data_IF_724829317101
#
_entry.id   IF_724829317101
#
_cell.length_a   1.000
_cell.length_b   1.000
_cell.length_c   1.000
_cell.angle_alpha   90.00
_cell.angle_beta   90.00
_cell.angle_gamma   90.00
#
_symmetry.space_group_name_H-M   'P 1'
#
loop_
_entity.id
_entity.type
_entity.pdbx_description
1 polymer ?
#
# COMPACT_ATOMS: atom_id res chain seq x y z
N UNK A 1 -22.06 15.76 5.21
CA UNK A 1 -22.10 15.97 5.94
C UNK A 1 -23.03 14.99 6.88
N UNK A 2 -23.92 14.71 7.05
CA UNK A 2 -25.19 13.78 7.32
C UNK A 2 -24.34 12.56 7.01
N UNK A 3 -24.13 11.87 6.03
CA UNK A 3 -23.71 10.49 5.20
C UNK A 3 -22.43 10.43 6.42
N UNK A 4 -21.70 11.25 6.55
CA UNK A 4 -19.96 10.96 7.39
C UNK A 4 -20.53 10.88 8.95
N UNK A 5 -21.31 11.70 9.05
CA UNK A 5 -21.47 11.25 10.17
C UNK A 5 -22.82 10.05 11.03
N UNK A 6 -23.65 9.80 9.97
CA UNK A 6 -24.48 8.65 9.97
C UNK A 6 -23.21 6.94 9.87
N UNK A 7 -21.84 7.54 9.30
CA UNK A 7 -21.55 6.63 9.25
C UNK A 7 -20.43 6.20 10.45
N UNK A 8 -19.63 7.28 10.89
CA UNK A 8 -18.91 7.57 12.06
C UNK A 8 -19.58 6.51 13.34
N UNK A 9 -21.03 7.08 13.22
CA UNK A 9 -21.70 6.39 14.31
C UNK A 9 -22.01 5.02 14.55
N UNK A 10 -22.14 4.42 13.25
CA UNK A 10 -22.15 2.97 13.32
C UNK A 10 -20.36 2.08 12.90
N UNK A 11 -19.56 3.15 12.42
CA UNK A 11 -18.30 2.46 12.33
C UNK A 11 -17.65 1.57 13.70
N UNK A 12 -16.84 0.13 13.35
CA UNK A 12 -16.18 -0.48 14.12
C UNK A 12 -15.02 0.49 13.94
N UNK A 13 -14.51 1.08 15.83
CA UNK A 13 -13.33 1.45 15.90
C UNK A 13 -12.16 0.56 15.93
N UNK A 14 -11.55 0.90 15.18
CA UNK A 14 -10.14 -0.16 15.26
C UNK A 14 -8.84 1.27 16.03
N UNK A 15 -8.62 0.27 17.10
CA UNK A 15 -7.72 0.30 18.33
C UNK A 15 -6.40 -0.34 17.40
N UNK A 16 -5.04 0.56 17.31
CA UNK A 16 -3.53 0.19 16.79
C UNK A 16 -3.17 0.02 18.05
N UNK A 17 -1.95 -1.33 17.75
CA UNK A 17 -1.40 -1.70 18.88
C UNK A 17 -0.30 -0.59 19.75
N UNK A 18 -0.37 -0.81 21.13
CA UNK A 18 0.19 0.62 21.86
C UNK A 18 -0.54 2.15 22.03
N UNK A 19 -1.83 2.10 21.86
CA UNK A 19 -2.90 3.42 21.30
C UNK A 19 -2.59 4.54 21.71
N UNK A 20 -2.30 4.30 23.64
CA UNK A 20 -1.91 5.21 24.53
C UNK A 20 -0.77 6.16 23.90
N UNK A 21 0.20 5.52 23.06
CA UNK A 21 1.75 6.06 22.70
C UNK A 21 1.67 6.86 21.71
N UNK A 22 0.11 6.61 21.15
CA UNK A 22 0.29 7.37 19.47
C UNK A 22 -0.07 8.59 19.46
N UNK A 23 0.43 9.54 18.75
CA UNK A 23 -0.35 10.59 17.96
C UNK A 23 -1.45 10.34 17.23
N UNK A 24 -2.29 11.19 17.70
CA UNK A 24 -3.39 11.21 16.60
C UNK A 24 -3.54 12.58 15.90
N UNK A 25 -4.04 12.76 14.45
CA UNK A 25 -3.89 13.38 13.57
C UNK A 25 -5.68 13.38 12.82
N UNK A 26 -6.22 14.59 12.36
CA UNK A 26 -7.57 14.60 12.23
C UNK A 26 -7.96 15.94 11.18
N UNK A 27 -8.63 15.57 9.88
CA UNK A 27 -8.72 16.84 8.84
C UNK A 27 -10.35 16.68 9.42
N UNK A 28 -11.06 17.35 10.08
CA UNK A 28 -12.30 17.70 10.43
C UNK A 28 -12.89 18.16 8.48
N UNK A 29 -14.17 17.17 8.57
CA UNK A 29 -15.37 17.01 7.57
C UNK A 29 -15.50 19.01 7.19
N UNK A 30 -15.64 19.69 7.98
CA UNK A 30 -16.22 21.09 8.03
C UNK A 30 -15.05 21.85 7.01
N UNK A 31 -13.28 21.50 7.14
CA UNK A 31 -12.21 22.23 6.57
C UNK A 31 -11.96 21.37 5.54
N UNK A 32 -13.02 20.68 4.82
CA UNK A 32 -12.18 20.02 3.14
C UNK A 32 -13.74 20.86 2.63
N UNK A 33 -12.59 21.18 1.32
CA UNK A 33 -11.05 20.38 0.84
C UNK A 33 -9.77 21.66 1.10
N UNK A 34 -9.70 22.34 2.25
CA UNK A 34 -8.66 23.06 2.40
C UNK A 34 -8.38 22.48 3.31
N UNK A 35 -8.18 21.29 3.42
CA UNK A 35 -7.22 19.80 4.08
C UNK A 35 -6.41 20.55 5.29
N UNK A 36 -7.13 21.19 6.16
CA UNK A 36 -7.04 21.74 7.52
C UNK A 36 -6.17 20.94 8.64
N UNK A 37 -5.18 20.43 8.71
CA UNK A 37 -5.65 18.62 9.88
C UNK A 37 -4.85 19.26 11.18
N UNK A 38 -5.41 18.65 12.18
CA UNK A 38 -5.75 19.03 13.75
C UNK A 38 -4.65 17.78 13.86
N UNK A 39 -3.90 17.68 14.78
CA UNK A 39 -2.27 17.09 15.19
C UNK A 39 -2.17 17.46 16.74
N UNK A 40 -1.40 17.14 17.17
CA UNK A 40 -1.13 16.41 18.57
C UNK A 40 -1.96 16.48 19.48
N UNK A 41 -2.70 15.29 19.31
CA UNK A 41 -4.00 14.95 20.15
C UNK A 41 -3.21 13.19 20.62
N UNK A 42 -3.94 13.05 21.70
CA UNK A 42 -3.78 11.68 21.94
C UNK A 42 -5.07 11.51 23.34
N UNK A 43 -4.92 9.93 23.33
CA UNK A 43 -6.59 9.42 24.00
C UNK A 43 -6.31 8.66 24.73
N UNK A 44 -6.80 8.43 26.30
CA UNK A 44 -6.04 7.85 27.19
C UNK A 44 -6.86 6.48 27.17
N UNK A 45 -7.98 6.26 25.87
CA UNK A 45 -8.75 5.03 25.71
C UNK A 45 -9.60 5.53 24.95
N UNK A 46 -10.16 4.15 24.50
CA UNK A 46 -10.62 3.83 23.13
C UNK A 46 -12.11 4.72 23.13
N UNK A 47 -13.10 4.89 23.81
CA UNK A 47 -14.37 5.72 24.29
C UNK A 47 -13.89 7.46 23.91
N UNK A 48 -12.96 7.81 24.25
CA UNK A 48 -12.68 8.90 23.80
C UNK A 48 -12.24 9.28 22.92
N UNK A 49 -11.37 8.50 21.86
CA UNK A 49 -11.71 8.75 20.86
C UNK A 49 -12.80 8.33 19.76
N UNK A 50 -13.52 7.28 20.04
CA UNK A 50 -14.80 7.53 19.89
C UNK A 50 -15.85 9.23 19.44
N UNK A 51 -16.04 9.54 21.02
CA UNK A 51 -16.58 11.02 21.37
C UNK A 51 -16.02 11.91 20.70
N UNK A 52 -14.91 11.66 20.57
CA UNK A 52 -14.28 12.97 19.66
C UNK A 52 -14.36 12.59 18.10
N UNK A 53 -14.22 11.38 17.68
CA UNK A 53 -14.10 11.45 16.21
C UNK A 53 -16.13 11.81 15.72
N UNK A 54 -17.02 11.53 17.01
CA UNK A 54 -18.25 11.69 16.77
C UNK A 54 -18.60 13.50 16.76
N UNK A 55 -17.64 13.87 17.97
CA UNK A 55 -17.87 15.38 17.96
C UNK A 55 -17.32 16.10 16.56
N UNK A 56 -16.32 15.66 16.52
CA UNK A 56 -15.54 16.31 15.45
C UNK A 56 -15.52 15.79 14.05
N UNK A 57 -16.34 15.14 13.25
CA UNK A 57 -16.51 14.41 12.24
C UNK A 57 -15.09 14.35 10.58
N UNK A 58 -14.33 13.40 10.72
CA UNK A 58 -13.48 14.08 10.38
C UNK A 58 -13.81 13.54 8.57
N UNK A 59 -12.99 14.44 7.69
CA UNK A 59 -12.50 13.74 6.35
C UNK A 59 -11.80 12.44 6.13
N UNK A 60 -10.65 12.73 7.27
CA UNK A 60 -9.31 12.30 7.18
C UNK A 60 -9.31 11.90 8.62
N UNK A 61 -9.09 10.58 8.80
CA UNK A 61 -8.71 10.48 10.77
C UNK A 61 -6.93 9.38 10.27
N UNK A 62 -5.98 9.68 11.20
CA UNK A 62 -4.75 9.32 11.19
C UNK A 62 -4.01 8.93 12.97
N UNK A 63 -3.51 7.86 12.98
CA UNK A 63 -2.10 7.85 13.92
C UNK A 63 -1.15 7.78 13.66
N UNK A 64 -0.17 7.95 14.43
CA UNK A 64 1.47 8.04 14.23
C UNK A 64 1.94 6.57 13.93
N UNK A 65 2.61 6.20 13.47
CA UNK A 65 3.52 4.91 13.11
C UNK A 65 4.49 5.07 14.49
N UNK A 66 5.02 6.29 14.88
CA UNK A 66 5.63 6.85 15.97
C UNK A 66 4.80 6.03 17.65
N UNK A 67 5.75 5.68 18.46
CA UNK A 67 5.26 5.77 19.78
C UNK A 67 5.84 6.78 20.76
N UNK A 68 5.28 7.70 21.55
CA UNK A 68 5.86 8.85 21.95
C UNK A 68 5.65 8.32 23.51
N UNK A 69 6.44 8.55 24.48
CA UNK A 69 6.05 9.40 26.25
C UNK A 69 4.53 9.96 25.98
N UNK A 70 5.18 10.96 25.14
CA UNK A 70 4.37 12.23 25.34
C UNK A 70 3.78 12.57 24.13
N UNK A 71 2.83 12.02 23.22
CA UNK A 71 1.93 12.15 22.30
C UNK A 71 1.50 13.08 21.71
N UNK A 72 1.29 13.49 22.75
CA UNK A 72 0.24 15.15 22.56
C UNK A 72 1.06 16.47 23.07
N UNK A 73 2.25 16.39 22.82
CA UNK A 73 3.09 17.39 23.46
C UNK A 73 3.89 17.87 21.99
N UNK A 74 4.47 19.34 21.82
CA UNK A 74 5.48 19.35 21.25
C UNK A 74 6.54 18.35 20.50
N UNK A 75 6.96 18.38 19.38
CA UNK A 75 7.75 17.64 18.81
C UNK A 75 9.20 17.36 18.83
N UNK A 76 9.70 18.17 20.11
CA UNK A 76 10.89 18.06 20.38
C UNK A 76 10.43 17.28 22.05
N UNK A 77 9.45 17.52 22.30
CA UNK A 77 9.57 17.36 23.77
C UNK A 77 8.52 15.80 24.19
N UNK A 78 7.87 15.29 22.77
CA UNK A 78 7.22 14.12 22.59
C UNK A 78 7.61 13.04 23.18
N UNK A 79 9.41 12.65 23.39
CA UNK A 79 9.89 11.64 23.77
C UNK A 79 9.70 10.56 23.32
N UNK A 80 10.27 10.24 21.62
CA UNK A 80 10.25 8.91 20.74
C UNK A 80 11.08 7.96 21.61
N UNK A 81 9.81 6.66 21.34
CA UNK A 81 10.17 5.90 22.17
C UNK A 81 10.52 4.26 20.34
N UNK A 82 9.98 4.79 19.87
CA UNK A 82 10.28 3.63 18.45
C UNK A 82 8.83 3.79 17.43
N UNK A 83 9.57 3.43 16.31
CA UNK A 83 8.10 3.72 15.33
C UNK A 83 8.16 1.99 14.38
N UNK A 84 6.85 2.01 14.13
CA UNK A 84 6.35 0.65 13.72
C UNK A 84 7.48 0.68 11.92
N UNK A 85 7.66 -0.25 11.13
CA UNK A 85 8.27 -0.26 9.83
C UNK A 85 6.85 0.02 8.90
N UNK A 86 6.81 0.77 8.22
CA UNK A 86 5.99 1.10 7.36
C UNK A 86 6.16 0.76 6.05
N UNK A 87 5.36 0.52 4.91
CA UNK A 87 5.47 0.77 4.10
C UNK A 87 4.34 1.36 2.77
N UNK A 88 4.35 2.09 2.11
CA UNK A 88 3.10 2.83 1.02
C UNK A 88 3.53 2.63 -0.24
N UNK A 89 2.75 1.43 -1.35
CA UNK A 89 2.71 0.83 -2.13
C UNK A 89 1.32 1.94 -3.07
N UNK A 90 1.81 3.28 -3.91
CA UNK A 90 0.54 3.68 -4.10
C UNK A 90 0.94 3.89 -5.95
N UNK A 91 0.00 3.05 -6.63
CA UNK A 91 -0.21 2.70 -8.06
C UNK A 91 0.33 3.86 -8.78
N UNK A 92 0.22 4.94 -8.80
CA UNK A 92 0.77 6.22 -9.32
C UNK A 92 2.26 6.08 -9.43
N UNK A 93 2.76 5.35 -8.59
CA UNK A 93 4.63 5.17 -8.47
C UNK A 93 5.11 4.03 -9.20
N UNK A 94 4.11 3.13 -9.59
CA UNK A 94 4.56 1.46 -10.23
C UNK A 94 4.43 2.09 -11.48
N UNK A 95 5.28 0.99 -12.27
CA UNK A 95 5.67 1.27 -13.92
C UNK A 95 4.65 0.78 -14.23
N UNK A 96 3.60 -0.35 -13.88
CA UNK A 96 1.92 -0.25 -14.43
C UNK A 96 1.21 -0.26 -13.42
N UNK A 97 0.47 1.22 -13.82
CA UNK A 97 -0.13 2.36 -13.06
C UNK A 97 -1.41 1.61 -12.73
N UNK A 98 -2.01 0.56 -11.86
CA UNK A 98 -3.25 -0.05 -11.23
C UNK A 98 -2.75 -0.62 -10.18
N UNK A 99 -4.52 -1.14 -9.62
CA UNK A 99 -4.40 -1.47 -8.18
C UNK A 99 -3.87 -3.40 -8.02
N UNK A 100 -4.54 -3.65 -9.37
CA UNK A 100 -3.79 -5.07 -9.39
C UNK A 100 -2.08 -4.86 -9.45
N UNK A 101 -1.48 -3.94 -9.51
CA UNK A 101 -0.13 -3.94 -9.53
C UNK A 101 0.33 -3.95 -8.32
N UNK A 102 -0.48 -3.21 -7.78
CA UNK A 102 -0.03 -2.59 -6.31
C UNK A 102 -0.42 -4.33 -5.37
N UNK A 103 -1.61 -4.71 -5.78
CA UNK A 103 -1.31 -6.23 -5.24
C UNK A 103 -0.03 -7.01 -5.58
N UNK A 104 0.24 -7.02 -6.16
CA UNK A 104 1.59 -7.58 -6.56
C UNK A 104 2.64 -7.22 -6.10
N UNK A 105 2.66 -6.08 -5.72
CA UNK A 105 3.99 -5.08 -5.24
C UNK A 105 3.78 -5.79 -3.47
N UNK A 106 2.59 -5.97 -3.03
CA UNK A 106 2.67 -6.11 -1.37
C UNK A 106 2.77 -8.06 -1.69
N UNK A 107 2.43 -8.54 -2.56
CA UNK A 107 2.97 -9.49 -2.26
C UNK A 107 4.36 -10.02 -1.77
N UNK A 108 5.03 -8.94 -2.85
CA UNK A 108 6.51 -9.01 -3.24
C UNK A 108 7.06 -8.97 -1.75
N UNK A 109 6.80 -7.96 -1.23
CA UNK A 109 6.93 -6.94 -0.45
C UNK A 109 6.92 -8.25 0.99
N UNK A 110 5.80 -8.54 1.02
CA UNK A 110 5.49 -9.56 2.22
C UNK A 110 6.03 -10.83 2.42
N UNK A 111 6.25 -11.48 1.03
CA UNK A 111 7.62 -12.44 0.77
C UNK A 111 8.83 -12.15 1.22
N UNK A 112 9.29 -11.09 0.98
CA UNK A 112 10.60 -10.66 0.97
C UNK A 112 10.86 -10.50 2.80
N UNK A 113 9.88 -9.63 3.37
CA UNK A 113 9.47 -9.69 4.55
C UNK A 113 9.93 -10.76 5.75
N UNK A 114 9.17 -11.73 4.98
CA UNK A 114 8.86 -12.93 5.51
C UNK A 114 10.38 -14.10 5.72
N UNK A 115 10.74 -14.47 4.42
CA UNK A 115 11.54 -15.37 4.25
C UNK A 115 13.57 -14.47 3.86
N UNK A 116 13.09 -13.20 4.51
CA UNK A 116 14.65 -12.46 4.25
C UNK A 116 14.96 -12.18 5.88
N UNK A 117 13.49 -11.28 5.75
CA UNK A 117 14.05 -10.58 7.09
C UNK A 117 13.46 -11.44 8.43
N UNK A 118 12.81 -12.31 8.20
CA UNK A 118 11.69 -13.65 9.03
C UNK A 118 10.99 -12.99 10.03
N UNK A 119 10.20 -11.95 9.73
CA UNK A 119 8.72 -11.54 10.49
C UNK A 119 8.21 -12.27 9.83
N UNK A 120 7.13 -12.61 11.27
CA UNK A 120 6.01 -13.23 11.39
C UNK A 120 4.89 -12.80 10.18
N UNK A 121 4.32 -13.36 9.73
CA UNK A 121 3.12 -13.05 9.07
C UNK A 121 1.85 -12.51 10.25
N UNK A 122 1.91 -12.37 11.18
CA UNK A 122 0.96 -12.48 11.93
C UNK A 122 1.42 -10.99 12.48
N UNK A 123 2.69 -10.51 12.69
CA UNK A 123 3.05 -9.34 12.80
C UNK A 123 2.99 -7.84 11.45
N UNK A 124 2.08 -8.70 10.50
CA UNK A 124 2.15 -7.85 8.98
C UNK A 124 0.55 -7.33 8.81
N UNK A 125 0.31 -5.97 8.88
CA UNK A 125 -0.87 -5.64 8.75
C UNK A 125 -0.92 -4.95 7.14
N UNK A 126 -1.56 -5.70 6.29
CA UNK A 126 -2.09 -4.92 5.00
C UNK A 126 -3.09 -4.42 5.22
N UNK A 127 -3.20 -2.45 4.34
CA UNK A 127 -4.62 -1.93 4.70
C UNK A 127 -4.44 -1.05 3.25
N UNK A 128 -5.80 -1.52 2.79
CA UNK A 128 -6.36 -0.41 1.54
C UNK A 128 -6.37 1.08 2.02
N UNK A 129 -5.39 2.29 1.54
CA UNK A 129 -5.33 3.39 1.85
C UNK A 129 -6.86 4.56 1.57
N UNK A 130 -8.13 3.60 0.88
CA UNK A 130 -8.80 4.00 0.58
C UNK A 130 -9.08 4.76 -0.45
N UNK A 131 -8.02 4.75 -1.50
CA UNK A 131 -7.80 5.39 -2.38
C UNK A 131 -6.64 5.00 -3.70
N UNK A 132 -5.68 4.93 -3.53
CA UNK A 132 -4.38 4.40 -4.98
C UNK A 132 -3.40 3.38 -4.47
N UNK A 133 -3.67 2.73 -2.86
CA UNK A 133 -2.24 2.02 -2.73
C UNK A 133 -3.13 1.31 -1.51
N UNK A 134 -2.12 0.77 -0.97
CA UNK A 134 -2.18 -0.38 0.21
C UNK A 134 -0.78 -0.10 0.87
N UNK A 135 -1.12 0.36 2.68
CA UNK A 135 0.05 0.79 3.33
C UNK A 135 0.72 -1.14 4.00
N UNK A 136 1.68 -1.28 4.04
CA UNK A 136 1.84 -2.69 5.03
C UNK A 136 2.70 -2.17 6.10
N UNK A 137 1.86 -2.31 7.30
CA UNK A 137 2.74 -1.92 8.54
C UNK A 137 3.52 -3.33 9.08
N UNK A 138 4.67 -3.63 9.88
CA UNK A 138 5.06 -4.31 10.21
C UNK A 138 5.26 -4.09 11.91
N UNK A 139 4.38 -4.37 12.75
CA UNK A 139 4.66 -4.71 14.20
C UNK A 139 5.86 -5.71 15.06
N UNK A 140 6.87 -5.97 14.20
CA UNK A 140 7.87 -6.26 15.04
C UNK A 140 8.80 -5.89 15.37
N UNK A 141 8.78 -5.96 16.78
CA UNK A 141 9.74 -5.15 17.54
C UNK A 141 11.19 -4.90 17.29
N UNK A 142 11.83 -6.06 16.95
CA UNK A 142 13.08 -5.52 16.35
C UNK A 142 13.35 -4.47 15.25
N UNK A 143 12.10 -4.09 14.70
CA UNK A 143 12.70 -3.50 13.43
C UNK A 143 12.42 -1.71 14.56
N UNK A 144 11.87 -1.60 15.66
CA UNK A 144 11.19 -0.89 16.26
C UNK A 144 11.84 0.52 16.20
N UNK A 145 13.14 0.34 16.65
CA UNK A 145 14.45 1.72 16.88
C UNK A 145 15.36 1.87 15.82
N UNK A 146 14.68 1.22 14.34
CA UNK A 146 15.38 1.88 13.19
C UNK A 146 15.25 3.34 12.92
N UNK A 147 16.06 3.73 13.16
CA UNK A 147 16.62 5.05 11.91
C UNK A 147 16.21 5.52 10.91
N UNK A 148 16.15 6.54 10.12
CA UNK A 148 15.85 7.09 9.01
C UNK A 148 16.80 6.63 7.63
N UNK A 149 18.42 6.21 8.41
CA UNK A 149 19.40 5.80 7.37
C UNK A 149 19.03 4.35 7.49
N UNK A 150 18.58 3.44 8.41
CA UNK A 150 18.57 2.19 8.40
C UNK A 150 17.51 1.73 7.65
N UNK A 151 16.02 2.58 7.81
CA UNK A 151 14.74 2.36 6.86
C UNK A 151 14.90 2.46 5.33
N UNK A 152 16.24 3.29 5.02
CA UNK A 152 16.62 3.34 3.49
C UNK A 152 17.28 2.49 3.46
N UNK A 153 18.58 1.99 3.81
CA UNK A 153 19.13 0.47 3.57
C UNK A 153 17.56 -0.79 3.00
N UNK A 154 16.39 -0.97 3.40
CA UNK A 154 15.87 -1.53 3.55
C UNK A 154 15.00 -1.27 2.36
N UNK A 155 15.15 0.35 2.00
CA UNK A 155 13.95 0.45 0.96
C UNK A 155 15.24 -0.13 -0.61
N UNK A 156 16.70 0.23 -0.33
CA UNK A 156 17.37 -0.13 -0.89
C UNK A 156 17.53 -1.63 -1.57
N UNK A 157 17.57 -2.28 -0.69
CA UNK A 157 17.31 -4.01 -0.32
C UNK A 157 16.14 -4.37 -1.24
N UNK A 158 14.67 -3.96 -0.90
CA UNK A 158 13.55 -3.92 -1.52
C UNK A 158 13.56 -3.75 -3.15
N UNK A 159 14.51 -2.63 -3.25
CA UNK A 159 14.28 -2.21 -4.59
C UNK A 159 15.55 -2.10 -5.65
N UNK A 160 16.21 -3.20 -4.60
CA UNK A 160 17.59 -3.94 -5.71
C UNK A 160 18.75 -2.72 -6.12
N UNK A 161 18.73 -1.81 -5.57
CA UNK A 161 19.55 -1.03 -5.50
C UNK A 161 21.11 -1.07 -5.14
N UNK A 162 22.09 -1.01 -5.64
CA UNK A 162 23.23 -1.31 -5.36
C UNK A 162 23.62 -3.18 -5.28
N UNK A 163 22.42 -3.47 -6.05
CA UNK A 163 22.23 -4.98 -6.05
C UNK A 163 24.25 -5.60 -6.31
N UNK A 164 24.54 -6.69 -5.36
CA UNK A 164 25.74 -7.04 -5.73
C UNK A 164 25.58 -9.45 -6.11
N UNK A 165 26.36 -9.62 -6.58
CA UNK A 165 26.38 -10.91 -6.70
C UNK A 165 26.96 -12.35 -5.97
N UNK A 166 26.13 -11.44 -4.28
CA UNK A 166 26.24 -12.28 -3.39
C UNK A 166 24.95 -12.05 -2.48
N UNK A 167 24.91 -12.99 -1.15
CA UNK A 167 23.62 -12.50 0.26
C UNK A 167 22.12 -13.00 -1.08
N UNK A 168 21.49 -12.96 -0.07
CA UNK A 168 20.28 -13.76 -0.33
C UNK A 168 18.88 -12.84 -1.43
N UNK A 169 19.99 -11.76 -2.04
CA UNK A 169 19.42 -11.22 -3.23
C UNK A 169 19.82 -11.81 -4.25
N UNK A 170 21.12 -12.12 -4.55
CA UNK A 170 21.74 -12.58 -5.28
C UNK A 170 21.18 -14.18 -5.39
N UNK A 171 20.78 -14.78 -4.49
CA UNK A 171 20.23 -16.11 -4.43
C UNK A 171 18.53 -16.25 -5.34
N UNK A 172 18.28 -15.01 -4.50
CA UNK A 172 16.36 -14.96 -5.46
C UNK A 172 16.54 -14.38 -6.80
N UNK A 173 17.33 -13.64 -7.73
CA UNK A 173 17.68 -13.33 -8.88
C UNK A 173 18.40 -15.09 -9.46
N UNK A 174 19.05 -15.69 -9.67
CA UNK A 174 19.53 -16.91 -9.19
C UNK A 174 18.30 -17.94 -9.11
N UNK A 175 17.61 -18.03 -8.67
CA UNK A 175 16.50 -19.19 -8.60
C UNK A 175 15.21 -18.67 -10.14
N UNK A 176 15.19 -17.30 -9.91
CA UNK A 176 14.18 -16.74 -10.93
C UNK A 176 14.95 -16.80 -12.13
N UNK A 177 16.26 -16.46 -12.75
CA UNK A 177 17.03 -16.80 -13.75
C UNK A 177 17.05 -18.53 -14.29
N UNK A 178 17.23 -19.55 -13.34
CA UNK A 178 16.78 -20.50 -13.21
C UNK A 178 15.67 -21.34 -13.66
N UNK A 179 14.23 -20.75 -13.11
CA UNK A 179 12.83 -20.33 -13.31
C UNK A 179 12.95 -20.41 -14.76
N UNK A 180 13.60 -19.21 -15.34
CA UNK A 180 13.45 -18.29 -16.77
C UNK A 180 13.72 -18.91 -17.58
N UNK A 181 14.81 -20.13 -17.18
CA UNK A 181 15.46 -20.82 -18.49
C UNK A 181 14.96 -22.37 -18.70
N UNK A 182 14.37 -23.03 -17.51
CA UNK A 182 13.87 -23.73 -17.26
C UNK A 182 12.76 -24.15 -18.09
N UNK A 183 12.19 -22.93 -18.15
CA UNK A 183 10.91 -22.70 -19.43
C UNK A 183 10.96 -22.51 -20.46
N UNK A 184 12.11 -22.02 -20.52
CA UNK A 184 12.75 -21.21 -22.14
C UNK A 184 13.00 -23.15 -22.34
N UNK A 185 13.57 -23.99 -21.53
CA UNK A 185 13.61 -25.67 -22.44
C UNK A 185 12.53 -26.02 -22.50
N UNK A 186 11.58 -25.81 -21.56
CA UNK A 186 10.35 -26.95 -21.32
C UNK A 186 9.60 -26.31 -23.50
N UNK A 187 9.34 -24.76 -22.95
CA UNK A 187 8.80 -24.42 -24.66
C UNK A 187 9.42 -23.95 -25.83
N UNK A 188 10.93 -24.55 -25.79
CA UNK A 188 11.97 -24.65 -27.48
C UNK A 188 12.18 -22.94 -27.36
N UNK A 189 11.40 -21.90 -26.26
CA UNK A 189 12.37 -20.70 -26.48
C UNK A 189 13.64 -20.75 -26.83
N UNK A 190 14.28 -21.73 -25.78
CA UNK A 190 16.15 -21.60 -25.73
C UNK A 190 16.97 -21.81 -26.77
N UNK A 191 16.31 -22.68 -27.80
CA UNK A 191 16.78 -22.36 -29.60
C UNK A 191 17.21 -20.97 -30.42
N UNK A 192 16.22 -20.20 -29.21
CA UNK A 192 16.38 -18.95 -30.38
C UNK A 192 17.40 -18.31 -29.50
N UNK A 193 17.52 -18.07 -28.13
CA UNK A 193 18.24 -17.33 -27.22
C UNK A 193 19.63 -17.96 -27.43
N UNK A 194 20.25 -18.93 -27.54
CA UNK A 194 21.64 -19.19 -27.56
C UNK A 194 22.05 -20.65 -28.62
N UNK A 195 23.41 -20.65 -29.18
CA UNK A 195 23.39 -21.18 -30.15
C UNK A 195 23.55 -23.28 -29.87
N UNK A 196 23.74 -23.69 -30.11
CA UNK A 196 24.13 -25.44 -29.64
C UNK A 196 25.00 -26.00 -28.94
N UNK A 197 25.87 -24.87 -29.01
CA UNK A 197 27.01 -25.62 -27.64
C UNK A 197 26.68 -25.21 -26.54
N UNK A 198 26.08 -23.99 -26.65
CA UNK A 198 26.12 -23.04 -24.90
C UNK A 198 24.38 -23.65 -24.52
N UNK A 199 23.77 -24.13 -25.34
CA UNK A 199 22.20 -24.85 -25.07
C UNK A 199 22.89 -26.07 -24.59
N UNK A 200 23.79 -26.98 -24.73
CA UNK A 200 24.12 -27.93 -24.44
C UNK A 200 24.67 -28.17 -23.11
N UNK A 201 25.80 -26.92 -22.81
CA UNK A 201 26.60 -26.75 -21.69
C UNK A 201 25.04 -26.49 -20.88
N UNK A 202 24.09 -25.78 -20.90
CA UNK A 202 23.04 -25.19 -20.31
C UNK A 202 22.15 -26.01 -19.72
N UNK A 203 22.06 -27.01 -20.78
CA UNK A 203 21.35 -28.26 -20.41
C UNK A 203 21.20 -29.20 -19.34
N UNK A 204 22.63 -29.49 -19.35
CA UNK A 204 23.73 -29.88 -18.63
C UNK A 204 23.83 -29.73 -17.08
N UNK A 205 24.09 -28.54 -17.03
CA UNK A 205 24.36 -27.86 -16.05
C UNK A 205 23.39 -26.57 -15.59
N UNK A 206 22.34 -27.00 -15.76
CA UNK A 206 21.05 -25.58 -15.13
C UNK A 206 20.96 -25.51 -13.92
N UNK A 207 20.71 -26.86 -12.79
CA UNK A 207 21.09 -26.50 -11.44
C UNK A 207 22.24 -25.58 -10.74
N UNK A 208 23.09 -25.38 -11.40
CA UNK A 208 24.15 -24.65 -10.89
C UNK A 208 23.62 -23.11 -11.05
N UNK A 209 23.20 -22.82 -11.85
CA UNK A 209 22.44 -21.30 -11.84
C UNK A 209 21.92 -21.19 -10.39
N UNK A 210 20.96 -21.83 -9.78
CA UNK A 210 20.21 -21.98 -8.58
C UNK A 210 21.07 -21.73 -7.83
N UNK A 211 22.31 -22.20 -7.33
CA UNK A 211 23.26 -21.83 -6.38
C UNK A 211 24.45 -20.80 -6.97
N UNK A 212 24.19 -20.15 -7.99
CA UNK A 212 24.95 -19.32 -8.18
C UNK A 212 26.26 -18.93 -9.49
N UNK A 213 25.92 -20.10 -9.82
CA UNK A 213 26.84 -20.02 -11.26
C UNK A 213 26.08 -19.42 -12.18
N UNK A 214 26.70 -18.23 -12.18
CA UNK A 214 25.93 -17.73 -13.94
C UNK A 214 26.97 -17.39 -14.79
N UNK A 215 27.96 -17.89 -14.87
CA UNK A 215 29.50 -17.90 -15.33
C UNK A 215 28.57 -18.89 -16.81
N UNK A 216 28.39 -20.05 -16.47
CA UNK A 216 27.56 -21.30 -17.38
C UNK A 216 26.70 -20.44 -18.40
N UNK A 217 25.96 -19.15 -18.43
CA UNK A 217 25.20 -18.47 -18.76
C UNK A 217 25.88 -17.85 -20.19
N UNK A 218 26.18 -17.62 -21.60
CA UNK A 218 26.55 -16.78 -22.28
C UNK A 218 26.28 -15.38 -21.66
N UNK A 219 27.61 -14.18 -22.06
CA UNK A 219 27.27 -13.14 -21.56
C UNK A 219 26.66 -12.22 -21.71
N UNK A 220 25.94 -11.92 -22.85
CA UNK A 220 25.12 -11.42 -23.64
C UNK A 220 23.21 -11.72 -23.03
N UNK A 221 23.14 -13.08 -22.88
CA UNK A 221 22.06 -13.43 -22.70
C UNK A 221 22.04 -13.34 -21.03
N UNK A 222 23.45 -13.05 -20.03
CA UNK A 222 22.85 -13.12 -19.04
C UNK A 222 22.78 -12.00 -18.29
N UNK A 223 23.27 -10.81 -19.11
CA UNK A 223 23.31 -9.49 -18.65
C UNK A 223 21.65 -9.08 -18.98
N UNK A 224 20.98 -9.22 -20.25
CA UNK A 224 19.35 -9.40 -20.10
C UNK A 224 18.75 -9.97 -19.03
N UNK A 225 18.75 -11.11 -18.74
CA UNK A 225 18.44 -12.14 -17.90
C UNK A 225 18.56 -11.37 -16.59
N UNK A 226 19.96 -11.29 -16.26
CA UNK A 226 20.03 -10.15 -15.06
C UNK A 226 18.87 -8.77 -15.16
N UNK A 227 18.91 -8.07 -15.82
CA UNK A 227 18.55 -6.89 -15.89
C UNK A 227 16.69 -7.17 -16.02
N UNK A 228 16.09 -8.03 -16.20
CA UNK A 228 14.87 -8.52 -16.31
C UNK A 228 14.61 -9.14 -15.21
N UNK A 229 15.46 -9.97 -14.52
CA UNK A 229 15.11 -10.85 -13.30
C UNK A 229 15.49 -9.61 -12.03
N UNK A 230 16.06 -8.82 -11.93
CA UNK A 230 16.48 -7.58 -11.39
C UNK A 230 14.50 -7.02 -11.38
N UNK A 231 14.39 -6.31 -12.20
CA UNK A 231 13.35 -5.62 -12.79
C UNK A 231 11.79 -6.07 -12.32
N UNK A 232 11.52 -7.58 -11.87
CA UNK A 232 10.45 -7.95 -11.59
C UNK A 232 10.37 -8.27 -10.47
N UNK A 233 12.25 -8.88 -9.47
CA UNK A 233 12.27 -8.95 -8.26
C UNK A 233 12.36 -7.82 -7.00
N UNK A 234 12.65 -6.36 -7.51
CA UNK A 234 12.14 -5.42 -7.48
C UNK A 234 11.12 -4.95 -6.66
N UNK A 235 10.82 -4.60 -5.61
CA UNK A 235 9.41 -3.86 -4.94
C UNK A 235 9.79 -2.55 -4.90
N UNK A 236 8.29 -2.47 -5.78
CA UNK A 236 8.59 -0.58 -5.47
C UNK A 236 7.60 -0.25 -4.54
N UNK A 237 8.30 0.92 -3.26
CA UNK A 237 7.31 1.36 -2.11
C UNK A 237 8.21 2.68 -2.57
N UNK A 238 7.13 3.79 -1.62
CA UNK A 238 7.44 5.53 -1.37
C UNK A 238 8.48 5.31 -0.13
N UNK A 239 9.80 5.43 -0.85
CA UNK A 239 11.42 5.28 0.03
C UNK A 239 11.10 6.62 1.17
N UNK A 240 10.52 7.90 1.26
CA UNK A 240 10.41 8.90 2.12
C UNK A 240 9.15 8.61 2.44
N UNK A 241 7.90 7.83 2.63
CA UNK A 241 7.26 7.29 3.60
C UNK A 241 7.89 5.96 4.68
N UNK A 242 8.94 5.07 4.08
CA UNK A 242 9.36 4.21 4.55
C UNK A 242 10.42 4.45 5.64
N UNK A 243 11.25 5.80 5.65
CA UNK A 243 12.44 6.82 5.86
C UNK A 243 11.54 7.45 7.08
N UNK A 244 10.27 7.63 6.80
CA UNK A 244 10.31 8.33 8.40
C UNK A 244 9.78 7.94 9.11
N UNK A 245 10.58 8.40 10.39
CA UNK A 245 9.97 7.61 12.01
C UNK A 245 9.24 8.02 12.24
N UNK A 246 8.25 9.28 12.15
CA UNK A 246 7.38 9.79 12.80
C UNK A 246 6.00 10.24 11.63
N UNK A 247 6.04 9.17 10.98
CA UNK A 247 4.73 8.93 9.85
C UNK A 247 3.34 8.93 10.58
N UNK A 248 2.39 9.67 9.72
CA UNK A 248 1.11 9.50 10.22
C UNK A 248 0.33 8.12 8.91
N UNK A 249 -0.21 7.39 9.74
CA UNK A 249 -1.03 5.84 9.29
C UNK A 249 -2.22 6.75 9.33
N UNK A 250 -3.15 6.14 8.34
CA UNK A 250 -4.76 6.29 7.62
C UNK A 250 -5.39 5.09 9.14
N UNK A 251 -6.18 5.59 9.43
CA UNK A 251 -6.87 5.01 10.65
C UNK A 251 -7.81 4.16 9.57
N UNK A 252 -8.09 2.82 9.91
CA UNK A 252 -8.53 1.52 9.75
C UNK A 252 -10.14 1.51 9.58
N UNK A 253 -11.24 1.57 8.84
CA UNK A 253 -12.80 1.65 8.86
C UNK A 253 -12.87 3.69 9.17
N UNK A 254 -11.60 3.96 8.76
CA UNK A 254 -12.17 5.62 8.58
C UNK A 254 -12.78 5.69 6.86
N UNK A 255 -13.16 6.80 6.95
CA UNK A 255 -13.54 7.30 5.40
C UNK A 255 -12.12 8.22 5.01
N UNK A 256 -12.25 7.89 3.81
CA UNK A 256 -11.08 9.01 2.75
C UNK A 256 -11.17 10.13 2.19
N UNK A 257 -11.82 11.13 2.76
CA UNK A 257 -12.40 12.17 1.99
C UNK A 257 -12.39 12.68 0.62
N UNK A 258 -10.71 12.15 -0.31
CA UNK A 258 -11.13 12.38 -1.49
C UNK A 258 -11.80 11.31 -2.21
N UNK A 259 -12.33 9.91 -1.49
CA UNK A 259 -13.23 9.27 -2.65
C UNK A 259 -14.38 8.83 -1.50
N UNK A 260 -14.32 9.24 -0.41
CA UNK A 260 -15.71 8.44 0.24
C UNK A 260 -15.62 7.28 0.36
N UNK A 261 -14.39 6.43 -0.02
CA UNK A 261 -14.37 5.04 0.42
C UNK A 261 -13.93 4.97 1.92
N UNK A 262 -13.84 3.72 2.14
CA UNK A 262 -13.60 3.08 3.51
C UNK A 262 -12.09 2.74 3.48
N UNK A 263 -11.17 2.94 4.46
CA UNK A 263 -9.87 2.22 4.71
C UNK A 263 -9.77 0.82 4.77
N UNK A 264 -9.25 0.19 4.53
CA UNK A 264 -9.74 -1.25 4.93
C UNK A 264 -8.26 -1.77 5.37
N UNK A 265 -8.68 -2.56 6.36
CA UNK A 265 -7.75 -3.72 6.78
C UNK A 265 -8.08 -5.40 5.80
N UNK A 266 -7.04 -5.89 4.95
CA UNK A 266 -6.97 -6.99 4.22
C UNK A 266 -6.11 -8.00 4.77
N UNK A 267 -6.76 -8.99 4.57
CA UNK A 267 -5.90 -10.10 5.24
C UNK A 267 -5.29 -10.25 3.90
N UNK A 268 -3.75 -11.46 3.89
CA UNK A 268 -2.81 -11.57 2.75
C UNK A 268 -3.58 -12.34 1.76
N UNK A 269 -4.38 -13.51 2.53
CA UNK A 269 -5.22 -14.63 1.34
C UNK A 269 -6.23 -14.02 0.72
N UNK A 270 -6.89 -12.68 1.17
CA UNK A 270 -8.33 -12.31 0.84
C UNK A 270 -7.34 -11.10 -0.05
N UNK A 271 -6.24 -10.37 -0.38
CA UNK A 271 -5.97 -9.74 -1.16
C UNK A 271 -5.83 -9.64 -2.47
N UNK A 272 -5.90 -11.53 -3.45
CA UNK A 272 -6.24 -11.13 -4.31
C UNK A 272 -7.43 -11.14 -5.11
N UNK A 273 -8.42 -11.19 -4.13
CA UNK A 273 -9.72 -11.44 -4.76
C UNK A 273 -10.53 -9.80 -3.97
N UNK A 274 -10.00 -8.95 -2.82
CA UNK A 274 -10.33 -7.95 -2.75
C UNK A 274 -10.34 -6.56 -3.77
N UNK A 275 -11.70 -6.20 -4.06
CA UNK A 275 -11.60 -4.58 -5.38
C UNK A 275 -12.27 -4.04 -4.04
N UNK A 276 -11.16 -2.87 -4.24
CA UNK A 276 -11.92 -1.70 -3.76
C UNK A 276 -12.75 -0.90 -4.57
N UNK A 277 -13.37 -0.81 -5.83
CA UNK A 277 -14.25 -0.32 -6.04
C UNK A 277 -15.73 -0.89 -5.58
N UNK A 278 -15.63 -2.02 -5.01
CA UNK A 278 -16.53 -3.01 -4.46
C UNK A 278 -16.65 -3.06 -2.92
N UNK A 279 -15.81 -3.19 -2.30
CA UNK A 279 -15.46 -3.78 -0.85
C UNK A 279 -15.02 -2.77 -0.10
N UNK A 280 -14.61 -1.58 -0.58
CA UNK A 280 -14.47 -0.65 -0.34
C UNK A 280 -15.40 0.98 0.05
N UNK A 281 -16.69 0.10 -0.47
CA UNK A 281 -17.91 1.18 0.13
C UNK A 281 -18.06 1.08 1.18
N UNK A 282 -18.39 2.59 1.19
CA UNK A 282 -18.58 2.69 2.96
C UNK A 282 -20.17 3.40 3.04
N UNK A 283 -20.89 3.70 1.66
CA UNK A 283 -22.65 4.01 1.75
C UNK A 283 -23.38 3.50 0.68
N UNK A 284 -24.50 2.99 1.00
CA UNK A 284 -25.39 2.63 0.60
C UNK A 284 -25.41 3.18 -0.76
N UNK A 285 -26.70 2.42 -1.46
CA UNK A 285 -27.34 2.92 -3.20
C UNK A 285 -28.14 3.41 -2.65
N UNK A 286 -28.86 4.12 -2.07
CA UNK A 286 -29.68 5.21 -2.24
C UNK A 286 -29.92 6.14 -3.53
N UNK A 287 -31.21 6.08 -3.68
CA UNK A 287 -31.19 6.99 -4.67
C UNK A 287 -30.81 8.59 -4.60
N UNK A 288 -29.63 9.11 -4.99
CA UNK A 288 -29.16 10.76 -4.82
C UNK A 288 -29.05 11.45 -5.88
N UNK A 289 -30.25 12.57 -5.72
CA UNK A 289 -30.21 13.61 -6.84
C UNK A 289 -28.64 14.57 -6.64
N UNK A 290 -27.99 14.80 -7.67
CA UNK A 290 -26.57 15.26 -7.79
C UNK A 290 -26.44 16.00 -9.03
N UNK A 291 -25.98 17.12 -9.38
CA UNK A 291 -25.87 17.85 -10.17
C UNK A 291 -23.73 17.85 -10.43
N UNK A 292 -23.67 17.19 -12.12
CA UNK A 292 -22.70 16.83 -12.33
C UNK A 292 -21.40 18.07 -12.98
N UNK A 293 -20.94 18.55 -12.41
CA UNK A 293 -20.07 19.69 -12.82
C UNK A 293 -19.06 19.82 -14.45
N UNK A 294 -18.63 18.76 -14.60
CA UNK A 294 -18.44 18.29 -16.00
C UNK A 294 -17.94 16.84 -16.53
N UNK A 295 -18.17 16.72 -17.84
CA UNK A 295 -17.99 14.74 -18.41
C UNK A 295 -16.80 14.31 -17.30
N UNK A 296 -17.67 13.06 -16.60
CA UNK A 296 -16.90 11.95 -16.50
C UNK A 296 -17.06 10.76 -15.93
N UNK A 297 -16.41 9.95 -16.05
CA UNK A 297 -16.30 8.52 -16.31
C UNK A 297 -15.70 7.47 -15.34
N UNK A 298 -16.36 7.16 -14.32
CA UNK A 298 -16.24 6.29 -13.35
C UNK A 298 -16.61 5.10 -13.17
N UNK A 299 -15.90 4.30 -12.26
CA UNK A 299 -16.62 2.65 -12.30
C UNK A 299 -16.16 2.46 -11.06
N UNK A 300 -17.58 1.70 -10.35
CA UNK A 300 -18.24 1.88 -8.89
C UNK A 300 -19.07 0.78 -8.58
N UNK A 301 -18.75 -0.09 -7.41
CA UNK A 301 -19.70 -0.83 -7.39
C UNK A 301 -20.61 -1.97 -8.63
N UNK A 302 -19.65 -2.35 -9.22
CA UNK A 302 -19.66 -3.29 -10.43
C UNK A 302 -20.25 -2.63 -11.67
N UNK A 303 -20.81 -1.05 -11.23
CA UNK A 303 -21.45 -0.31 -12.52
C UNK A 303 -20.90 0.62 -13.51
N UNK A 304 -20.62 1.07 -14.24
CA UNK A 304 -19.66 1.91 -15.22
C UNK A 304 -21.01 3.05 -15.78
N UNK A 305 -20.27 4.23 -15.09
CA UNK A 305 -21.16 5.81 -15.64
C UNK A 305 -20.10 6.28 -16.65
N UNK A 306 -20.80 7.43 -17.29
CA UNK A 306 -20.30 8.09 -18.00
C UNK A 306 -21.66 9.38 -18.75
N UNK A 307 -21.11 9.94 -17.53
CA UNK A 307 -22.08 11.39 -17.08
C UNK A 307 -21.81 12.47 -17.39
N UNK A 308 -22.57 12.85 -18.21
CA UNK A 308 -22.23 14.66 -19.06
C UNK A 308 -22.98 15.35 -17.96
N UNK A 309 -22.30 16.69 -18.20
CA UNK A 309 -22.60 17.98 -16.86
C UNK A 309 -24.38 17.97 -16.99
N UNK A 310 -24.66 18.18 -15.57
CA UNK A 310 -26.38 18.57 -15.67
C UNK A 310 -26.82 17.75 -14.36
N UNK A 311 -27.78 17.63 -14.19
CA UNK A 311 -28.16 16.59 -13.29
C UNK A 311 -28.82 15.41 -13.44
N UNK A 312 -28.60 14.59 -12.70
CA UNK A 312 -28.57 12.83 -12.45
C UNK A 312 -29.04 12.07 -11.17
N UNK A 313 -29.72 11.06 -10.94
CA UNK A 313 -30.07 10.58 -9.82
C UNK A 313 -28.95 9.32 -9.96
N UNK A 314 -28.09 9.05 -8.96
CA UNK A 314 -27.20 8.28 -8.88
C UNK A 314 -27.04 7.65 -7.86
N UNK A 315 -27.03 5.90 -7.42
CA UNK A 315 -26.79 5.51 -6.35
C UNK A 315 -26.05 6.39 -5.02
N UNK A 316 -25.69 6.10 -3.87
CA UNK A 316 -25.57 7.42 -3.21
C UNK A 316 -24.08 7.43 -2.73
N UNK A 317 -23.21 6.08 -2.93
CA UNK A 317 -21.90 5.67 -3.32
C UNK A 317 -21.16 6.28 -4.11
N UNK A 318 -21.52 6.76 -5.29
CA UNK A 318 -21.69 7.33 -6.38
C UNK A 318 -21.96 8.21 -6.45
N UNK A 319 -22.59 8.83 -5.88
CA UNK A 319 -22.82 10.53 -5.31
C UNK A 319 -21.91 11.15 -4.82
N UNK A 320 -21.51 10.44 -3.48
CA UNK A 320 -20.61 10.99 -2.67
C UNK A 320 -19.06 10.65 -3.60
N UNK A 321 -18.64 9.58 -3.48
CA UNK A 321 -17.13 9.58 -4.29
C UNK A 321 -17.24 10.84 -5.30
N UNK A 322 -17.85 11.05 -6.30
CA UNK A 322 -18.25 12.29 -7.40
C UNK A 322 -18.02 13.78 -6.31
N UNK A 323 -18.61 13.29 -5.35
CA UNK A 323 -18.65 15.58 -4.62
C UNK A 323 -17.42 15.15 -3.97
N UNK A 324 -16.54 13.93 -3.08
CA UNK A 324 -15.33 13.78 -2.43
C UNK A 324 -14.13 14.40 -3.70
N UNK A 325 -14.63 13.74 -4.95
CA UNK A 325 -13.42 14.44 -5.97
C UNK A 325 -14.07 15.70 -6.66
N UNK A 326 -15.18 16.24 -5.73
CA UNK A 326 -14.94 18.21 -6.35
C UNK A 326 -15.67 18.08 -7.69
N UNK A 327 -16.25 17.21 -8.32
CA UNK A 327 -16.74 17.04 -9.93
C UNK A 327 -18.56 16.89 -9.81
N UNK A 328 -19.29 16.91 -8.46
CA UNK A 328 -20.44 16.69 -8.16
C UNK A 328 -20.55 18.10 -7.28
N UNK A 329 -22.29 18.21 -6.98
CA UNK A 329 -22.85 18.74 -5.95
C UNK A 329 -24.39 18.36 -5.66
N UNK A 330 -24.30 18.33 -4.35
CA UNK A 330 -25.82 17.67 -3.66
C UNK A 330 -27.24 18.61 -4.36
N UNK A 331 -28.38 17.62 -4.41
CA UNK A 331 -29.47 18.49 -4.23
C UNK A 331 -29.78 19.50 -5.07
N UNK A 332 -29.47 19.58 -6.73
CA UNK A 332 -29.84 20.40 -7.86
C UNK A 332 -30.55 19.89 -8.62
#
# INVERSE_FOLDING_TARGET
MKKFEEYYSKMKLYIPKNFDMREWAFVPLKNFPDFIMVRHISFSNPEELRDFILSNIPAHAYFSSAYYLKPSADMDEKEWRGADLIFDIDYDHLPTKSLDSAKREVFKLVKILENDFGIDSKDIEICFSGNRGYHVHVYDERFRNLGTMERREIVDYLTLRGFKLRGTQFERVCKLIYRYLLNAFKDGRIEKMVDEKAREILRTNLKEIKNGNLNIIPQPLRDELLDKCLRRLAVYVDPPVTADVKRLMRLPNSIHGKTGLKVVLVDLDELEGFDPKVDALAFGDDAVKVRILKRVRVELGGERYILGKGKHVLPEYVAIFLMCRGVALYGH
#
